data_IF_472950764687
#
_entry.id   IF_472950764687
#
_cell.length_a   1.000
_cell.length_b   1.000
_cell.length_c   1.000
_cell.angle_alpha   90.00
_cell.angle_beta   90.00
_cell.angle_gamma   90.00
#
_symmetry.space_group_name_H-M   'P 1'
#
loop_
_entity.id
_entity.type
_entity.pdbx_description
1 polymer ?
#
# COMPACT_ATOMS: atom_id res chain seq x y z
N UNK A 1 0.33 10.67 14.13
CA UNK A 1 0.58 9.57 12.55
C UNK A 1 1.66 9.66 12.49
N UNK A 2 2.52 8.25 12.52
CA UNK A 2 3.65 7.99 11.79
C UNK A 2 3.91 7.72 10.42
N UNK A 3 4.26 8.52 9.33
CA UNK A 3 4.52 7.57 7.75
C UNK A 3 5.38 7.21 7.45
N UNK A 4 6.11 6.38 6.88
CA UNK A 4 7.21 5.40 6.75
C UNK A 4 7.20 4.92 5.45
N UNK A 5 8.61 5.36 4.46
CA UNK A 5 8.75 5.06 3.48
C UNK A 5 10.37 4.69 3.75
N UNK A 6 10.21 2.92 3.68
CA UNK A 6 10.93 2.06 3.78
C UNK A 6 11.93 1.58 2.83
N UNK A 7 10.96 1.84 1.50
CA UNK A 7 12.01 1.21 0.27
C UNK A 7 11.40 -0.21 0.29
N UNK A 8 11.90 -0.96 -0.99
CA UNK A 8 11.33 -2.45 -1.24
C UNK A 8 11.62 -3.63 -0.34
N UNK A 9 11.45 -4.30 -0.29
CA UNK A 9 11.53 -5.65 0.38
C UNK A 9 13.06 -6.33 0.39
N UNK A 10 13.64 -5.74 -0.49
CA UNK A 10 15.24 -6.63 -0.76
C UNK A 10 15.95 -4.92 -0.25
N UNK A 11 15.58 -4.15 0.17
CA UNK A 11 16.60 -3.26 0.82
C UNK A 11 16.77 -3.15 1.72
N UNK A 12 18.13 -2.93 2.36
CA UNK A 12 18.46 -2.74 3.53
C UNK A 12 17.41 -1.74 4.45
N UNK A 13 17.15 -0.63 4.02
CA UNK A 13 15.98 0.17 4.79
C UNK A 13 14.72 -0.41 4.25
N UNK A 14 14.03 -1.64 4.01
CA UNK A 14 12.97 -2.05 4.57
C UNK A 14 13.14 -2.74 6.15
N UNK A 15 13.24 -2.09 6.74
CA UNK A 15 13.00 -3.00 8.09
C UNK A 15 11.47 -3.27 8.83
N UNK A 16 10.95 -4.79 8.18
CA UNK A 16 9.73 -4.74 8.53
C UNK A 16 9.34 -5.31 9.98
N UNK A 17 10.42 -6.03 10.03
CA UNK A 17 10.57 -6.75 11.64
C UNK A 17 10.59 -5.52 12.74
N UNK A 18 11.15 -4.13 12.44
CA UNK A 18 11.27 -3.01 12.96
C UNK A 18 9.96 -2.21 13.48
N UNK A 19 9.27 -1.88 12.36
CA UNK A 19 7.83 -1.73 12.01
C UNK A 19 7.05 -2.29 12.87
N UNK A 20 7.30 -3.77 12.83
CA UNK A 20 6.42 -4.65 14.27
C UNK A 20 6.42 -4.38 15.13
N UNK A 21 7.66 -4.35 15.66
CA UNK A 21 8.37 -4.27 17.01
C UNK A 21 7.51 -2.42 17.54
N UNK A 22 7.23 -1.54 16.35
CA UNK A 22 7.20 -0.11 16.83
C UNK A 22 5.88 -0.57 16.94
N UNK A 23 5.02 -1.20 16.22
CA UNK A 23 3.46 -1.56 16.38
C UNK A 23 3.09 -1.78 17.62
N UNK A 24 3.51 -2.58 18.34
CA UNK A 24 3.33 -3.30 19.38
C UNK A 24 3.89 -2.61 20.24
N UNK A 25 5.02 -2.12 20.52
CA UNK A 25 6.00 -0.94 21.32
C UNK A 25 4.55 -0.16 21.49
N UNK A 26 4.08 0.12 20.83
CA UNK A 26 3.14 1.96 20.63
C UNK A 26 2.32 1.59 19.91
N UNK A 27 0.69 0.95 20.78
CA UNK A 27 -0.28 0.86 20.17
C UNK A 27 -1.15 1.87 19.69
N UNK A 28 -0.68 3.13 20.45
CA UNK A 28 -1.78 3.99 20.25
C UNK A 28 -0.88 5.08 19.05
N UNK A 29 0.04 4.62 18.49
CA UNK A 29 0.77 5.26 17.31
C UNK A 29 0.18 4.41 15.99
N UNK A 30 -0.52 5.04 15.26
CA UNK A 30 -0.62 5.16 13.95
C UNK A 30 0.28 5.34 13.47
N UNK A 31 0.70 4.49 12.20
CA UNK A 31 1.62 4.12 11.38
C UNK A 31 1.25 3.81 10.16
N UNK A 32 1.40 4.66 9.04
CA UNK A 32 1.09 4.25 7.87
C UNK A 32 2.42 3.55 6.82
N UNK A 33 2.59 3.06 6.53
CA UNK A 33 4.14 2.26 5.59
C UNK A 33 3.21 2.43 4.16
N UNK A 34 4.01 3.10 3.67
CA UNK A 34 4.31 4.03 1.96
C UNK A 34 4.52 2.81 0.48
N UNK A 35 3.56 3.04 -0.61
CA UNK A 35 4.16 2.51 -1.72
C UNK A 35 3.61 1.13 -1.58
N UNK A 36 3.16 0.27 -0.45
CA UNK A 36 2.93 -1.19 -0.28
C UNK A 36 4.23 -1.98 -0.29
N UNK A 37 5.43 -1.61 0.52
CA UNK A 37 6.94 -1.44 0.50
C UNK A 37 7.67 -1.73 -1.14
N UNK A 38 6.82 -0.74 -1.62
CA UNK A 38 7.35 -0.43 -3.24
C UNK A 38 8.07 -1.34 -4.01
N UNK A 39 7.20 -2.98 -3.92
CA UNK A 39 7.66 -4.12 -4.63
C UNK A 39 7.77 -3.62 -6.64
N UNK A 40 9.20 -4.20 -7.06
CA UNK A 40 9.19 -4.42 -8.61
C UNK A 40 8.12 -5.85 -8.74
N UNK A 41 8.32 -5.91 -10.44
CA UNK A 41 6.93 -7.13 -10.65
C UNK A 41 7.94 -8.26 -9.79
N UNK A 42 9.10 -8.80 -10.03
CA UNK A 42 9.29 -9.93 -9.07
C UNK A 42 9.28 -10.05 -7.55
N UNK A 43 9.27 -9.18 -7.20
CA UNK A 43 9.18 -9.23 -5.71
C UNK A 43 8.27 -9.96 -5.04
N UNK A 44 7.41 -10.28 -5.65
CA UNK A 44 6.21 -11.08 -5.10
C UNK A 44 6.55 -11.74 -3.99
N UNK A 45 6.98 -12.73 -4.09
CA UNK A 45 7.33 -14.18 -2.91
C UNK A 45 8.18 -13.12 -1.59
N UNK A 46 8.75 -11.86 -2.12
CA UNK A 46 9.56 -10.98 -0.85
C UNK A 46 8.27 -10.42 -0.05
N UNK A 47 7.57 -9.91 -0.94
CA UNK A 47 6.20 -8.64 -0.48
C UNK A 47 5.36 -10.13 0.65
N UNK A 48 5.14 -10.74 -0.26
CA UNK A 48 4.01 -12.39 0.68
C UNK A 48 4.97 -12.58 1.96
N UNK A 49 6.05 -12.59 1.84
CA UNK A 49 7.27 -12.82 3.52
C UNK A 49 6.99 -11.57 4.77
N UNK A 50 7.08 -10.37 3.48
CA UNK A 50 6.77 -9.13 4.25
C UNK A 50 5.68 -8.26 5.11
N UNK A 51 4.29 -8.80 4.36
CA UNK A 51 3.37 -8.21 5.36
C UNK A 51 2.59 -8.66 6.00
N UNK A 52 2.99 -9.77 6.51
CA UNK A 52 2.48 -10.67 8.13
C UNK A 52 3.05 -9.85 9.08
N UNK A 53 4.19 -8.99 8.45
CA UNK A 53 4.82 -8.39 9.85
C UNK A 53 4.31 -6.48 10.18
N UNK A 54 3.29 -6.39 8.99
CA UNK A 54 2.32 -5.06 9.10
C UNK A 54 0.96 -5.53 9.12
N UNK A 55 0.84 -6.80 9.90
CA UNK A 55 -0.99 -6.99 10.34
C UNK A 55 -1.26 -6.61 11.66
N UNK A 56 -1.27 -5.52 12.32
CA UNK A 56 -1.17 -5.09 13.62
C UNK A 56 -2.85 -3.99 13.09
N UNK A 57 -3.25 -3.50 14.37
CA UNK A 57 -4.77 -3.11 14.32
C UNK A 57 -4.23 -1.05 13.98
N UNK A 58 -2.95 -0.78 14.53
CA UNK A 58 -2.20 0.90 14.11
C UNK A 58 -1.43 0.74 13.18
N UNK A 59 -1.96 -0.22 12.46
CA UNK A 59 -0.64 0.02 10.87
C UNK A 59 -1.56 -0.03 9.65
N UNK A 60 -1.24 0.80 8.84
CA UNK A 60 -2.01 0.73 7.63
C UNK A 60 -0.88 0.91 6.43
N UNK A 61 -1.11 0.72 5.30
CA UNK A 61 -0.56 0.56 4.05
C UNK A 61 -1.33 1.39 2.96
N UNK A 62 -0.29 2.40 2.50
CA UNK A 62 -1.09 3.20 1.07
C UNK A 62 -0.23 2.66 -0.16
N UNK A 63 -1.30 2.62 -0.98
CA UNK A 63 -1.47 1.83 -2.71
C UNK A 63 -0.24 3.02 -3.67
N UNK A 64 0.06 4.13 -3.25
CA UNK A 64 1.00 5.10 -4.10
C UNK A 64 2.04 4.18 -4.71
N UNK A 65 2.36 4.99 -5.88
CA UNK A 65 3.38 4.28 -6.67
C UNK A 65 3.55 3.64 -7.30
N UNK A 66 2.12 2.46 -7.19
CA UNK A 66 2.65 0.78 -7.52
C UNK A 66 2.79 0.91 -9.41
N UNK A 67 1.82 1.81 -10.13
CA UNK A 67 1.94 1.67 -11.64
C UNK A 67 3.73 1.74 -11.80
N UNK A 68 4.45 2.95 -11.15
CA UNK A 68 5.76 3.33 -11.37
C UNK A 68 6.74 2.06 -10.76
N UNK A 69 6.27 1.51 -9.72
CA UNK A 69 6.94 0.24 -8.88
C UNK A 69 7.13 -0.94 -10.20
N UNK A 70 5.77 -1.38 -10.60
CA UNK A 70 5.93 -2.09 -12.07
C UNK A 70 6.20 -2.21 -12.99
N UNK A 71 6.48 -0.95 -13.24
CA UNK A 71 7.36 -0.73 -14.58
C UNK A 71 8.13 -1.20 -15.38
N UNK A 72 8.10 -1.51 -16.74
CA UNK A 72 7.42 -0.69 -17.73
C UNK A 72 6.03 -1.79 -17.92
N UNK A 73 5.29 -2.26 -17.12
CA UNK A 73 4.27 -2.54 -17.78
C UNK A 73 3.09 -2.14 -17.63
N UNK A 74 2.49 -2.47 -18.49
CA UNK A 74 1.12 -1.63 -19.34
C UNK A 74 0.10 -2.04 -18.48
N UNK A 75 -1.23 -0.55 -18.23
CA UNK A 75 -2.04 -0.79 -18.32
C UNK A 75 -3.13 -2.02 -18.36
N UNK A 76 -3.63 -2.39 -17.48
CA UNK A 76 -4.02 -1.88 -16.05
C UNK A 76 -3.12 -2.97 -15.11
N UNK A 77 -1.85 -2.94 -15.36
CA UNK A 77 -0.98 -3.19 -14.02
C UNK A 77 -1.66 -4.47 -13.23
N UNK A 78 -1.72 -5.70 -14.30
CA UNK A 78 -2.12 -6.97 -13.83
C UNK A 78 -1.17 -6.92 -12.42
N UNK A 79 0.41 -6.84 -12.47
CA UNK A 79 1.24 -7.30 -11.15
C UNK A 79 0.78 -6.15 -10.01
N UNK A 80 0.20 -5.10 -10.14
CA UNK A 80 0.49 -4.08 -9.22
C UNK A 80 -1.16 -4.62 -8.20
N UNK A 81 -2.39 -4.98 -9.18
CA UNK A 81 -3.24 -5.79 -9.11
C UNK A 81 -3.33 -6.80 -7.91
N UNK A 82 -2.49 -7.50 -8.42
CA UNK A 82 -1.74 -9.16 -7.72
C UNK A 82 -1.28 -8.78 -6.44
N UNK A 83 0.17 -7.30 -6.45
CA UNK A 83 -0.31 -7.06 -4.94
C UNK A 83 -1.14 -6.34 -4.10
N UNK A 84 -1.76 -5.62 -4.60
CA UNK A 84 -3.21 -5.07 -3.85
C UNK A 84 -3.85 -6.37 -3.05
N UNK A 85 -4.44 -7.45 -3.91
CA UNK A 85 -4.79 -8.65 -3.34
C UNK A 85 -4.04 -9.19 -2.67
N UNK A 86 -2.90 -9.58 -2.68
CA UNK A 86 -1.98 -10.48 -1.57
C UNK A 86 -2.21 -9.41 -0.23
N UNK A 87 -1.98 -7.88 -0.27
CA UNK A 87 -1.98 -7.22 0.87
C UNK A 87 -3.52 -7.03 1.06
N UNK A 88 -4.34 -7.10 0.63
CA UNK A 88 -6.33 -7.49 0.90
C UNK A 88 -5.98 -9.12 2.05
N UNK A 89 -6.15 -9.93 1.77
CA UNK A 89 -5.62 -11.00 1.89
C UNK A 89 -4.78 -11.44 3.35
N UNK A 90 -4.09 -10.78 3.75
CA UNK A 90 -3.16 -10.44 4.68
C UNK A 90 -3.45 -9.65 5.87
N UNK A 91 -4.20 -8.34 5.45
CA UNK A 91 -3.81 -6.93 5.83
C UNK A 91 -5.69 -7.04 6.41
N UNK A 92 -6.45 -7.22 5.40
CA UNK A 92 -7.74 -6.59 5.35
C UNK A 92 -7.91 -5.41 4.71
N UNK A 93 -8.88 -5.19 3.94
CA UNK A 93 -9.14 -4.13 3.33
C UNK A 93 -9.39 -2.54 4.20
N UNK A 94 -9.53 -2.76 5.67
CA UNK A 94 -9.49 -1.91 6.73
C UNK A 94 -8.22 -1.24 6.59
N UNK A 95 -7.23 -1.58 6.44
CA UNK A 95 -5.75 -1.42 6.82
C UNK A 95 -5.03 -1.20 4.86
N UNK A 96 -5.71 -0.36 4.29
CA UNK A 96 -5.02 -0.55 3.00
C UNK A 96 -5.92 1.44 2.63
N UNK A 97 -4.84 2.02 1.93
CA UNK A 97 -5.10 3.68 2.08
C UNK A 97 -4.82 3.55 0.06
N UNK A 98 -5.69 4.37 -0.53
CA UNK A 98 -5.37 5.03 -1.78
C UNK A 98 -4.44 6.02 -1.80
N UNK A 99 -3.24 5.94 -2.55
CA UNK A 99 -2.79 7.41 -2.89
C UNK A 99 -1.73 7.35 -3.96
N UNK A 100 -0.94 8.44 -3.98
CA UNK A 100 -0.88 8.62 -5.58
C UNK A 100 0.94 9.00 -5.87
N UNK A 101 1.26 9.30 -4.94
CA UNK A 101 2.81 9.40 -4.60
C UNK A 101 3.12 10.53 -6.13
N UNK A 102 2.20 11.90 -5.82
CA UNK A 102 2.18 13.37 -7.05
C UNK A 102 3.08 13.72 -6.36
N UNK A 103 4.48 14.82 -7.11
CA UNK A 103 4.14 14.47 -8.77
C UNK A 103 4.84 13.56 -8.79
N UNK A 104 6.05 12.87 -8.73
CA UNK A 104 6.80 12.32 -9.15
C UNK A 104 5.93 11.28 -9.95
N UNK A 105 5.13 10.97 -9.81
CA UNK A 105 4.36 9.47 -10.57
C UNK A 105 4.32 10.47 -12.08
N UNK A 106 3.20 11.74 -11.68
CA UNK A 106 2.84 12.06 -13.10
C UNK A 106 3.65 12.59 -14.29
N UNK A 107 5.42 12.41 -13.69
CA UNK A 107 6.19 12.65 -15.10
C UNK A 107 5.93 11.31 -16.04
N UNK A 108 5.44 10.31 -15.37
CA UNK A 108 5.50 9.18 -16.38
C UNK A 108 3.76 8.64 -16.92
N UNK A 109 2.93 8.92 -15.74
CA UNK A 109 1.65 8.54 -15.51
C UNK A 109 0.23 9.84 -15.74
N UNK A 110 -0.64 9.29 -16.37
CA UNK A 110 -1.69 10.04 -16.15
C UNK A 110 -2.21 10.14 -14.60
N UNK A 111 -2.75 11.17 -14.23
CA UNK A 111 -3.67 10.77 -13.03
C UNK A 111 -4.58 10.25 -12.77
N UNK A 112 -5.60 10.24 -13.61
CA UNK A 112 -6.93 9.29 -13.89
C UNK A 112 -6.29 8.16 -13.80
N UNK A 113 -5.03 7.35 -14.29
CA UNK A 113 -4.36 5.94 -14.96
C UNK A 113 -4.25 5.70 -13.17
N UNK A 114 -3.83 6.09 -12.03
CA UNK A 114 -3.60 6.37 -10.76
C UNK A 114 -4.46 5.80 -9.79
N UNK A 115 -5.27 5.71 -10.51
CA UNK A 115 -7.11 5.42 -9.41
C UNK A 115 -7.70 4.02 -10.65
N UNK A 116 -7.98 4.49 -11.90
CA UNK A 116 -8.64 4.06 -12.57
C UNK A 116 -8.54 2.52 -12.50
N UNK A 117 -7.12 1.82 -13.14
CA UNK A 117 -6.63 0.38 -12.34
C UNK A 117 -7.17 -0.37 -11.27
N UNK A 118 -7.40 0.77 -10.22
CA UNK A 118 -8.12 -0.28 -9.14
C UNK A 118 -9.61 0.13 -9.82
N UNK A 119 -10.20 1.12 -9.80
CA UNK A 119 -11.91 1.14 -9.42
C UNK A 119 -12.11 0.39 -10.99
N UNK A 120 -12.02 0.38 -11.63
CA UNK A 120 -11.74 -1.02 -13.10
C UNK A 120 -11.65 -2.34 -12.65
N UNK A 121 -10.94 -2.72 -11.22
CA UNK A 121 -10.73 -3.94 -11.23
C UNK A 121 -11.82 -4.62 -10.50
N UNK A 122 -12.02 -6.18 -10.65
CA UNK A 122 -12.49 -7.11 -9.42
C UNK A 122 -11.69 -7.17 -7.94
N UNK A 123 -10.81 -5.94 -7.53
CA UNK A 123 -9.63 -6.19 -6.47
C UNK A 123 -10.73 -5.84 -4.89
N UNK A 124 -11.74 -5.12 -5.25
CA UNK A 124 -12.34 -4.42 -4.35
C UNK A 124 -13.85 -4.02 -4.98
N UNK A 125 -14.73 -4.74 -3.43
CA UNK A 125 -15.95 -4.38 -3.81
C UNK A 125 -16.42 -2.73 -3.73
N UNK A 126 -17.72 -2.44 -4.61
CA UNK A 126 -17.91 -0.70 -4.25
C UNK A 126 -17.99 -0.46 -2.72
N UNK A 127 -17.84 -1.06 -1.48
CA UNK A 127 -17.83 -0.49 -0.95
C UNK A 127 -16.55 -0.70 0.28
N UNK A 128 -15.75 -1.91 -0.34
CA UNK A 128 -14.25 -1.63 0.00
C UNK A 128 -13.62 -0.19 -0.77
N UNK A 129 -14.09 0.08 -2.03
CA UNK A 129 -13.41 1.42 -2.52
C UNK A 129 -14.00 2.35 -1.72
N UNK A 130 -14.24 2.72 -1.36
CA UNK A 130 -15.09 3.51 -0.20
C UNK A 130 -14.35 3.79 1.00
N UNK A 131 -13.78 2.47 1.37
CA UNK A 131 -12.94 2.04 2.53
C UNK A 131 -11.91 2.65 2.26
N UNK A 132 -11.02 2.23 1.31
CA UNK A 132 -9.86 2.57 0.79
C UNK A 132 -9.71 3.99 -0.04
N UNK A 133 -10.36 4.38 -0.65
CA UNK A 133 -10.20 5.57 -1.04
C UNK A 133 -10.58 6.89 -0.08
N UNK A 134 -11.19 6.84 1.28
CA UNK A 134 -11.74 7.74 2.15
C UNK A 134 -11.70 7.30 3.44
N UNK A 135 -12.27 6.10 3.87
CA UNK A 135 -13.03 6.10 5.33
C UNK A 135 -11.18 5.70 6.19
N UNK A 136 -10.23 4.76 5.27
CA UNK A 136 -9.53 3.76 5.92
C UNK A 136 -8.40 5.19 5.90
N UNK A 137 -8.24 6.50 5.11
CA UNK A 137 -7.43 7.80 5.72
C UNK A 137 -7.78 8.68 6.53
N UNK A 138 -9.67 8.87 6.56
CA UNK A 138 -9.34 9.41 7.80
C UNK A 138 -9.11 8.74 9.25
N UNK A 139 -9.41 7.35 9.59
CA UNK A 139 -9.10 6.34 10.83
C UNK A 139 -7.60 6.63 10.57
N UNK A 140 -6.92 6.66 10.22
CA UNK A 140 -5.51 6.34 9.49
C UNK A 140 -4.65 7.41 10.77
N UNK A 141 -5.22 8.39 9.32
CA UNK A 141 -4.36 9.99 9.98
C UNK A 141 -5.77 11.23 10.90
N UNK A 142 -6.40 10.12 11.97
CA UNK A 142 -7.06 11.46 12.26
C UNK A 142 -8.28 12.80 11.69
N UNK A 143 -8.47 12.44 10.75
CA UNK A 143 -9.11 13.42 10.21
C UNK A 143 -10.72 13.52 10.60
N UNK A 144 -11.21 13.00 11.40
CA UNK A 144 -12.52 13.19 12.12
C UNK A 144 -12.71 13.88 13.09
#
# INVERSE_FOLDING_TARGET
TLVLDIGSPFMESCQVEAVDRLAQKYPNLNIVVCHLLAPRREDGATLEKALPYLKHKNVWIDLSALPWNVSPEAYPYPTALKFISMAKEVLGTEKIIWGTDSPCVMTKFKYADLYNFIIESDVFTEKELEMVFYHNAVEAYYLG
#
